data_IF_830266207081
#
_entry.id   IF_830266207081
#
_cell.length_a   1.000
_cell.length_b   1.000
_cell.length_c   1.000
_cell.angle_alpha   90.00
_cell.angle_beta   90.00
_cell.angle_gamma   90.00
#
_symmetry.space_group_name_H-M   'P 1'
#
loop_
_entity.id
_entity.type
_entity.pdbx_description
1 polymer ?
#
# COMPACT_ATOMS: atom_id res chain seq x y z
N UNK A 1 -2.31 15.91 34.96
CA UNK A 1 -2.06 14.05 34.69
C UNK A 1 -3.10 13.92 33.93
N UNK A 2 -3.37 14.62 32.58
CA UNK A 2 -4.39 14.12 31.65
C UNK A 2 -3.77 13.60 30.71
N UNK A 3 -2.70 14.08 30.24
CA UNK A 3 -1.90 14.24 29.14
C UNK A 3 -1.06 12.19 29.34
N UNK A 4 -0.57 11.96 29.72
CA UNK A 4 -0.03 10.57 29.78
C UNK A 4 -1.16 9.29 29.20
N UNK A 5 -2.45 9.74 30.21
CA UNK A 5 -3.39 8.71 29.63
C UNK A 5 -4.03 8.67 28.55
N UNK A 6 -3.92 9.71 27.75
CA UNK A 6 -4.27 9.73 26.45
C UNK A 6 -3.08 8.91 25.08
N UNK A 7 -2.10 9.27 25.50
CA UNK A 7 -0.61 8.73 25.00
C UNK A 7 -0.52 7.41 24.89
N UNK A 8 -0.93 6.35 26.31
CA UNK A 8 -0.95 5.29 26.64
C UNK A 8 -2.28 4.35 25.96
N UNK A 9 -3.27 4.64 25.70
CA UNK A 9 -4.24 4.46 24.86
C UNK A 9 -4.27 4.54 23.21
N UNK A 10 -3.58 5.65 22.85
CA UNK A 10 -3.24 6.00 21.55
C UNK A 10 -2.45 4.91 20.99
N UNK A 11 -1.47 4.56 21.80
CA UNK A 11 -0.50 3.65 21.84
C UNK A 11 -0.94 2.52 21.81
N UNK A 12 -1.35 1.88 22.65
CA UNK A 12 -2.43 0.50 23.00
C UNK A 12 -3.19 0.10 21.54
N UNK A 13 -3.88 1.37 21.37
CA UNK A 13 -5.11 1.21 20.09
C UNK A 13 -3.96 0.88 18.87
N UNK A 14 -2.99 1.60 18.69
CA UNK A 14 -1.81 1.43 17.30
C UNK A 14 -1.64 0.23 17.39
N UNK A 15 -1.27 -0.65 18.82
CA UNK A 15 -0.81 -1.84 18.91
C UNK A 15 -1.88 -3.13 18.82
N UNK A 16 -3.12 -2.93 18.70
CA UNK A 16 -4.12 -3.82 18.45
C UNK A 16 -4.35 -3.47 16.66
N UNK A 17 -4.27 -2.40 16.30
CA UNK A 17 -4.64 -2.64 14.25
C UNK A 17 -3.24 -3.09 14.17
N UNK A 18 -2.51 -2.95 14.48
CA UNK A 18 -1.02 -3.85 13.64
C UNK A 18 -1.18 -5.46 14.17
N UNK A 19 -1.61 -5.73 15.36
CA UNK A 19 -1.73 -7.42 15.41
C UNK A 19 -2.81 -7.47 14.20
N UNK A 20 -4.57 -6.98 14.50
CA UNK A 20 -5.40 -7.07 13.56
C UNK A 20 -4.98 -7.37 12.53
N UNK A 21 -4.13 -6.26 11.92
CA UNK A 21 -3.39 -6.38 10.45
C UNK A 21 -2.91 -7.33 9.80
N UNK A 22 -1.95 -8.07 10.99
CA UNK A 22 -1.28 -9.42 10.74
C UNK A 22 -2.45 -10.46 10.89
N UNK A 23 -3.23 -10.15 11.47
CA UNK A 23 -4.39 -11.59 11.65
C UNK A 23 -5.12 -11.71 9.84
N UNK A 24 -5.61 -10.52 9.74
CA UNK A 24 -6.25 -10.39 8.49
C UNK A 24 -5.30 -11.06 7.44
N UNK A 25 -4.16 -9.93 7.35
CA UNK A 25 -3.14 -10.61 6.23
C UNK A 25 -3.38 -12.42 6.34
N UNK A 26 -2.84 -12.78 7.46
CA UNK A 26 -2.37 -14.39 7.81
C UNK A 26 -3.73 -14.87 7.32
N UNK A 27 -4.88 -15.53 7.63
CA UNK A 27 -6.12 -15.53 7.60
C UNK A 27 -7.20 -15.09 6.48
N UNK A 28 -6.93 -14.17 5.80
CA UNK A 28 -8.10 -13.29 5.78
C UNK A 28 -9.40 -12.59 6.08
N UNK A 29 -9.81 -11.78 5.85
CA UNK A 29 -10.87 -10.86 6.81
C UNK A 29 -11.79 -11.54 7.00
N UNK A 30 -12.66 -12.08 6.38
CA UNK A 30 -13.71 -12.92 6.09
C UNK A 30 -13.15 -13.91 7.28
N UNK A 31 -13.01 -14.98 7.24
CA UNK A 31 -12.00 -15.73 8.08
C UNK A 31 -11.81 -15.86 9.59
N UNK A 32 -11.60 -14.07 9.64
CA UNK A 32 -10.60 -13.57 10.94
C UNK A 32 -12.32 -13.47 12.08
N UNK A 33 -11.91 -13.58 13.14
CA UNK A 33 -12.93 -13.06 14.00
C UNK A 33 -12.19 -12.24 15.28
N UNK A 34 -13.23 -11.05 15.89
CA UNK A 34 -12.89 -10.39 16.41
C UNK A 34 -12.26 -11.13 18.11
N UNK A 35 -12.60 -12.37 18.17
CA UNK A 35 -12.08 -13.60 19.45
C UNK A 35 -10.83 -13.76 19.40
N UNK A 36 -10.23 -14.24 17.58
CA UNK A 36 -9.12 -14.69 17.45
C UNK A 36 -7.88 -13.15 17.35
N UNK A 37 -8.63 -12.13 16.97
CA UNK A 37 -7.57 -11.20 17.16
C UNK A 37 -7.29 -10.62 18.71
N UNK A 38 -8.36 -10.70 19.48
CA UNK A 38 -7.91 -10.65 21.11
C UNK A 38 -6.91 -11.81 21.28
N UNK A 39 -7.45 -12.97 21.09
CA UNK A 39 -6.35 -14.08 21.66
C UNK A 39 -5.03 -13.59 20.83
N UNK A 40 -4.97 -13.34 19.87
CA UNK A 40 -3.71 -12.97 19.41
C UNK A 40 -2.86 -11.39 20.62
N UNK A 41 -3.54 -10.77 20.12
CA UNK A 41 -3.15 -9.77 21.41
C UNK A 41 -2.75 -9.71 22.72
N UNK A 42 -3.51 -11.14 23.23
CA UNK A 42 -3.40 -11.72 24.94
C UNK A 42 -4.26 -10.93 25.63
N UNK A 43 -5.93 -10.92 24.70
CA UNK A 43 -6.42 -10.14 25.57
C UNK A 43 -8.02 -10.54 25.48
N UNK A 44 -8.75 -10.21 26.74
CA UNK A 44 -10.44 -10.72 26.48
C UNK A 44 -10.63 -10.34 25.04
N UNK A 45 -12.07 -10.52 24.99
CA UNK A 45 -12.77 -10.36 23.10
C UNK A 45 -12.95 -8.95 23.56
N UNK A 46 -13.91 -9.13 24.68
CA UNK A 46 -15.03 -7.71 25.56
C UNK A 46 -14.13 -6.68 25.45
N UNK A 47 -12.58 -6.74 26.13
CA UNK A 47 -11.70 -5.79 26.28
C UNK A 47 -11.57 -5.12 24.59
N UNK A 48 -11.43 -5.81 23.71
CA UNK A 48 -11.12 -5.29 22.27
C UNK A 48 -12.22 -4.26 21.76
N UNK A 49 -13.56 -4.86 22.79
CA UNK A 49 -14.71 -4.22 21.90
C UNK A 49 -14.89 -2.30 22.51
N UNK A 50 -13.98 -2.66 24.00
CA UNK A 50 -13.68 -0.94 24.43
C UNK A 50 -13.12 -0.10 23.43
N UNK A 51 -12.27 -0.42 22.47
CA UNK A 51 -11.05 -0.18 21.56
C UNK A 51 -11.91 0.34 20.47
N UNK A 52 -12.73 -0.69 19.32
CA UNK A 52 -12.95 -0.66 18.47
C UNK A 52 -14.57 -1.63 18.28
N UNK A 53 -15.44 -0.43 17.51
CA UNK A 53 -17.41 -0.49 17.34
C UNK A 53 -17.41 -2.47 16.64
N UNK A 54 -16.32 -2.77 16.06
CA UNK A 54 -17.00 -4.15 15.01
C UNK A 54 -15.47 -4.17 14.30
N UNK A 55 -15.56 -5.25 13.87
CA UNK A 55 -14.22 -6.03 13.31
C UNK A 55 -13.80 -5.32 11.44
N UNK A 56 -15.04 -4.82 11.14
CA UNK A 56 -15.25 -3.41 10.08
C UNK A 56 -14.88 -2.25 10.36
N UNK A 57 -14.59 -1.96 11.52
CA UNK A 57 -14.32 -0.46 12.08
C UNK A 57 -12.33 -0.70 11.92
N UNK A 58 -11.77 -1.37 12.31
CA UNK A 58 -10.74 -2.08 12.44
C UNK A 58 -9.73 -1.98 11.45
N UNK A 59 -10.88 -2.59 10.48
CA UNK A 59 -10.40 -2.89 8.60
C UNK A 59 -10.13 -1.47 8.40
N UNK A 60 -11.21 -0.64 8.22
CA UNK A 60 -11.19 0.32 7.53
C UNK A 60 -10.35 1.65 8.27
N UNK A 61 -9.70 1.49 9.36
CA UNK A 61 -8.80 2.02 10.07
C UNK A 61 -7.56 1.69 9.21
N UNK A 62 -7.22 0.22 9.51
CA UNK A 62 -6.06 -0.01 8.80
C UNK A 62 -6.33 0.01 7.35
N UNK A 63 -7.10 0.26 6.55
CA UNK A 63 -6.63 0.25 5.20
C UNK A 63 -6.88 2.05 4.60
N UNK A 64 -7.82 2.86 5.72
CA UNK A 64 -7.52 4.14 5.14
C UNK A 64 -6.26 5.11 5.77
N UNK A 65 -5.72 4.37 6.94
CA UNK A 65 -4.42 4.99 7.58
C UNK A 65 -2.83 4.51 6.31
N UNK A 66 -2.95 3.40 5.96
CA UNK A 66 -2.50 2.70 4.73
C UNK A 66 -2.44 3.43 3.23
N UNK A 67 -4.07 4.08 3.13
CA UNK A 67 -3.93 4.84 1.75
C UNK A 67 -3.76 6.33 1.80
N UNK A 68 -3.71 6.75 3.18
CA UNK A 68 -3.17 8.22 3.31
C UNK A 68 -2.04 8.29 3.30
N UNK A 69 -1.36 7.67 3.94
CA UNK A 69 0.16 7.85 4.09
C UNK A 69 0.63 7.39 2.38
N UNK A 70 0.21 6.10 1.84
CA UNK A 70 0.52 5.90 -0.11
C UNK A 70 0.45 7.17 -0.83
N UNK A 71 -0.76 7.84 -0.33
CA UNK A 71 -0.91 8.94 -1.21
C UNK A 71 -0.19 10.37 -0.84
N UNK A 72 -0.22 10.48 0.38
CA UNK A 72 0.81 11.58 0.96
C UNK A 72 2.18 11.32 0.09
N UNK A 73 2.89 10.18 -0.04
CA UNK A 73 4.25 10.05 -0.51
C UNK A 73 3.53 10.17 -2.06
N UNK A 74 3.06 9.69 -2.58
CA UNK A 74 2.82 9.68 -4.16
C UNK A 74 2.40 11.12 -4.83
N UNK A 75 1.15 12.12 -3.88
CA UNK A 75 1.12 13.04 -4.07
C UNK A 75 2.64 14.30 -4.19
N UNK A 76 2.86 13.73 -3.50
CA UNK A 76 4.77 14.71 -3.07
C UNK A 76 5.23 14.39 -3.84
N UNK A 77 5.68 13.13 -4.55
CA UNK A 77 6.44 12.87 -5.99
C UNK A 77 5.92 13.31 -7.44
N UNK A 78 4.04 13.57 -7.59
CA UNK A 78 3.86 14.05 -8.75
C UNK A 78 3.88 15.08 -8.48
N UNK A 79 4.14 15.75 -7.50
CA UNK A 79 4.07 17.56 -7.16
C UNK A 79 5.68 17.82 -7.77
N UNK A 80 6.51 17.57 -7.52
CA UNK A 80 8.02 17.70 -7.69
C UNK A 80 8.65 18.05 -8.93
N UNK A 81 7.66 17.93 -10.17
CA UNK A 81 7.89 18.45 -11.47
C UNK A 81 9.18 17.53 -11.81
N UNK A 82 9.50 16.20 -11.53
CA UNK A 82 10.34 15.36 -12.06
C UNK A 82 9.86 15.04 -13.25
N UNK A 83 11.45 14.85 -14.33
CA UNK A 83 11.28 14.56 -15.26
C UNK A 83 10.43 12.60 -15.35
N UNK A 84 10.27 12.03 -16.58
CA UNK A 84 9.13 11.03 -16.29
C UNK A 84 9.94 9.95 -16.25
N UNK A 85 11.24 9.49 -16.57
CA UNK A 85 11.46 8.31 -16.00
C UNK A 85 11.84 8.37 -14.72
N UNK A 86 12.66 10.00 -13.47
CA UNK A 86 12.68 9.80 -12.50
C UNK A 86 11.18 10.06 -11.61
N UNK A 87 10.40 10.57 -12.47
CA UNK A 87 8.85 10.21 -11.46
C UNK A 87 8.27 8.63 -11.35
N UNK A 88 8.56 7.75 -12.43
CA UNK A 88 8.39 6.16 -12.50
C UNK A 88 9.35 5.69 -10.98
N UNK A 89 11.14 6.14 -11.40
CA UNK A 89 12.00 5.99 -10.71
C UNK A 89 11.07 6.07 -8.63
N UNK A 90 10.66 7.18 -8.60
CA UNK A 90 10.15 7.76 -7.47
C UNK A 90 8.66 6.87 -7.10
N UNK A 91 8.38 7.00 -7.68
CA UNK A 91 6.72 6.33 -7.65
C UNK A 91 6.98 4.44 -7.53
N UNK A 92 7.73 3.93 -7.98
CA UNK A 92 8.13 2.64 -7.62
C UNK A 92 8.77 2.30 -5.82
N UNK A 93 10.25 3.42 -5.58
CA UNK A 93 10.74 3.60 -4.47
C UNK A 93 9.56 3.97 -3.79
N UNK A 94 8.52 4.34 -3.75
CA UNK A 94 7.64 5.16 -2.40
C UNK A 94 6.57 3.75 -2.38
N UNK A 95 6.61 3.19 -3.43
CA UNK A 95 5.53 1.75 -3.51
C UNK A 95 6.31 0.61 -2.55
N UNK A 96 7.65 0.57 -3.06
CA UNK A 96 8.37 -0.14 -1.31
C UNK A 96 8.64 0.14 -0.75
N UNK A 97 8.89 1.62 -0.69
CA UNK A 97 8.65 1.90 1.18
C UNK A 97 7.57 1.70 1.71
N UNK A 98 5.93 1.81 1.40
CA UNK A 98 4.49 1.27 1.33
C UNK A 98 4.44 -0.16 1.62
N UNK A 99 5.34 -0.89 1.29
CA UNK A 99 5.31 -2.20 1.83
C UNK A 99 6.52 -3.07 2.53
N UNK A 100 7.25 -1.91 3.16
CA UNK A 100 7.95 -2.23 4.05
C UNK A 100 7.45 -1.50 4.97
N UNK A 101 6.44 -0.74 5.17
CA UNK A 101 6.07 -0.26 6.63
C UNK A 101 4.46 -0.76 6.54
N UNK A 102 3.81 -0.69 5.62
CA UNK A 102 2.64 -1.50 5.66
C UNK A 102 2.02 -2.95 4.95
N UNK A 103 3.20 -3.67 5.00
CA UNK A 103 3.14 -5.05 4.32
C UNK A 103 1.80 -5.91 4.74
N UNK A 104 1.16 -6.36 5.98
CA UNK A 104 -0.22 -6.76 6.21
C UNK A 104 -0.98 -5.97 5.26
N UNK A 105 -1.20 -4.75 5.41
CA UNK A 105 -2.41 -3.77 4.65
C UNK A 105 -2.12 -3.93 3.32
N UNK A 106 -1.25 -3.77 2.68
CA UNK A 106 -1.12 -3.99 1.47
C UNK A 106 -1.59 -5.32 0.88
N UNK A 107 -1.64 -6.54 1.37
CA UNK A 107 -1.60 -7.82 1.40
C UNK A 107 -2.83 -7.87 1.65
N UNK A 108 -4.08 -7.39 2.02
CA UNK A 108 -5.33 -7.53 2.68
C UNK A 108 -5.72 -6.57 1.07
N UNK A 109 -5.43 -5.22 1.91
CA UNK A 109 -5.64 -4.30 0.14
C UNK A 109 -5.43 -5.20 -1.11
N UNK A 110 -4.72 -5.73 -1.61
CA UNK A 110 -5.07 -6.45 -2.58
C UNK A 110 -5.41 -7.71 -2.97
N UNK A 111 -6.28 -8.34 -2.04
CA UNK A 111 -6.78 -9.63 -1.81
C UNK A 111 -8.27 -9.42 -1.64
N UNK A 112 -8.92 -8.35 -1.15
CA UNK A 112 -9.85 -7.55 -0.36
C UNK A 112 -10.60 -6.50 -1.22
N UNK A 113 -9.83 -5.46 -1.54
CA UNK A 113 -10.52 -4.46 -1.93
C UNK A 113 -11.14 -4.59 -2.97
N UNK A 114 -11.40 -5.59 -4.29
CA UNK A 114 -12.10 -5.03 -5.20
C UNK A 114 -13.81 -5.85 -4.61
N UNK A 115 -13.75 -6.78 -3.68
CA UNK A 115 -14.58 -7.11 -2.60
C UNK A 115 -15.52 -6.11 -1.68
N UNK A 116 -14.32 -5.47 -1.15
CA UNK A 116 -14.79 -4.78 -0.04
C UNK A 116 -15.19 -2.98 -0.80
N UNK A 117 -14.82 -2.96 -1.99
CA UNK A 117 -15.45 -1.86 -2.27
C UNK A 117 -16.64 -1.50 -2.56
N UNK A 118 -17.31 -2.88 -2.82
CA UNK A 118 -18.90 -3.17 -3.08
C UNK A 118 -19.62 -2.33 -1.95
N UNK A 119 -18.95 -2.64 -0.56
CA UNK A 119 -19.71 -2.52 0.62
C UNK A 119 -19.71 -0.69 1.11
N UNK A 120 -20.22 0.27 1.32
CA UNK A 120 -20.10 1.86 1.38
C UNK A 120 -19.45 2.41 2.12
N UNK A 121 -19.32 1.51 3.48
CA UNK A 121 -18.23 1.94 4.24
C UNK A 121 -16.50 2.21 3.46
N UNK A 122 -16.30 0.96 2.66
CA UNK A 122 -15.31 0.80 1.88
C UNK A 122 -15.03 1.19 0.52
N UNK A 123 -16.00 2.11 0.18
CA UNK A 123 -16.49 2.60 -1.34
C UNK A 123 -15.31 3.16 -1.88
N UNK A 124 -14.43 4.22 -1.07
CA UNK A 124 -12.84 4.91 -0.95
C UNK A 124 -11.65 4.11 -1.90
N UNK A 125 -12.24 2.94 -1.34
CA UNK A 125 -10.91 1.77 -2.38
C UNK A 125 -11.19 1.84 -3.59
N UNK A 126 -12.74 1.61 -4.35
CA UNK A 126 -12.78 2.28 -5.71
C UNK A 126 -12.26 3.66 -6.53
N UNK A 127 -12.42 4.36 -5.33
CA UNK A 127 -11.79 5.53 -5.98
C UNK A 127 -10.12 5.99 -5.90
N UNK A 128 -9.70 5.16 -4.75
CA UNK A 128 -8.26 4.70 -4.87
C UNK A 128 -7.54 4.24 -5.71
N UNK A 129 -7.93 2.95 -6.10
CA UNK A 129 -7.91 2.46 -7.14
C UNK A 129 -7.99 3.19 -8.58
N UNK A 130 -8.74 3.57 -9.32
CA UNK A 130 -8.98 4.54 -10.15
C UNK A 130 -7.31 5.60 -10.08
N UNK A 131 -7.39 6.62 -9.17
CA UNK A 131 -6.45 7.01 -8.75
C UNK A 131 -5.35 6.87 -8.68
N UNK A 132 -4.95 5.46 -8.53
CA UNK A 132 -3.50 4.77 -8.82
C UNK A 132 -3.23 4.49 -10.12
N UNK A 133 -4.38 4.33 -10.79
CA UNK A 133 -4.23 3.75 -12.01
C UNK A 133 -3.68 5.41 -13.21
N UNK A 134 -4.47 5.86 -12.83
CA UNK A 134 -4.62 7.64 -13.30
C UNK A 134 -3.07 8.02 -13.35
N UNK A 135 -2.31 8.08 -11.99
CA UNK A 135 -1.27 8.34 -11.42
C UNK A 135 -0.40 7.55 -11.99
N UNK A 136 0.03 6.24 -12.47
CA UNK A 136 0.88 5.77 -13.54
C UNK A 136 0.78 5.90 -14.81
N UNK A 137 -0.87 5.73 -15.18
CA UNK A 137 -1.11 6.51 -16.53
C UNK A 137 -0.33 7.47 -17.61
N UNK A 138 -0.53 8.52 -16.31
CA UNK A 138 -0.27 9.84 -16.95
C UNK A 138 1.45 10.13 -17.36
N UNK A 139 1.66 9.52 -16.18
CA UNK A 139 3.52 10.00 -15.77
C UNK A 139 4.01 8.84 -17.21
N UNK A 140 3.45 7.35 -17.50
CA UNK A 140 3.91 6.52 -18.38
C UNK A 140 3.59 7.33 -19.78
N UNK A 141 2.15 8.01 -19.91
CA UNK A 141 1.99 8.97 -21.18
C UNK A 141 2.61 10.04 -21.56
N UNK A 142 2.88 10.78 -20.42
CA UNK A 142 3.83 11.25 -20.51
C UNK A 142 5.23 11.02 -21.06
N UNK A 143 5.89 10.29 -20.57
CA UNK A 143 6.96 9.81 -20.75
C UNK A 143 7.28 8.91 -22.89
N UNK A 144 6.15 8.80 -22.85
CA UNK A 144 6.09 8.80 -24.32
C UNK A 144 6.31 9.53 -25.38
N UNK A 145 5.00 10.67 -25.09
CA UNK A 145 5.06 12.33 -25.23
C UNK A 145 6.07 13.01 -25.36
N UNK A 146 7.26 12.95 -24.34
CA UNK A 146 8.11 13.06 -24.23
C UNK A 146 9.80 12.66 -24.81
N UNK A 147 9.48 11.65 -25.73
CA UNK A 147 10.66 10.84 -26.35
C UNK A 147 11.46 10.11 -24.81
N UNK A 148 11.07 10.38 -23.77
CA UNK A 148 11.47 9.53 -22.77
C UNK A 148 11.78 8.06 -22.84
N UNK A 149 10.61 7.73 -23.04
CA UNK A 149 9.98 5.93 -23.32
C UNK A 149 9.81 5.93 -24.73
N UNK A 150 10.00 4.44 -25.21
CA UNK A 150 9.92 3.94 -26.45
C UNK A 150 7.76 4.59 -26.82
N UNK A 151 8.21 4.80 -28.35
CA UNK A 151 6.56 4.94 -29.04
C UNK A 151 5.95 4.11 -28.92
N UNK A 152 6.37 2.78 -29.39
CA UNK A 152 5.87 1.39 -29.52
C UNK A 152 5.03 0.83 -28.37
N UNK A 153 5.10 1.54 -27.04
CA UNK A 153 4.77 0.74 -26.28
C UNK A 153 3.10 0.87 -25.76
N UNK A 154 2.33 -0.14 -25.41
CA UNK A 154 1.23 0.05 -24.86
C UNK A 154 1.08 0.23 -23.26
N UNK A 155 1.08 1.41 -23.09
CA UNK A 155 1.10 1.94 -22.11
C UNK A 155 0.23 1.52 -21.05
N UNK A 156 -1.03 0.69 -20.99
CA UNK A 156 -1.75 -0.21 -20.12
C UNK A 156 -1.23 -1.20 -19.57
N UNK A 157 -0.78 -2.21 -20.80
CA UNK A 157 -0.28 -3.54 -20.83
C UNK A 157 1.72 -2.84 -19.52
N UNK A 158 2.41 -1.74 -19.65
CA UNK A 158 3.08 -1.65 -18.87
C UNK A 158 2.72 -1.06 -17.57
N UNK A 159 1.60 -0.39 -17.41
CA UNK A 159 1.22 -0.39 -16.25
C UNK A 159 0.75 -1.48 -15.33
N UNK A 160 0.29 -2.55 -16.11
CA UNK A 160 -0.48 -3.86 -15.42
C UNK A 160 0.97 -4.44 -15.03
N UNK A 161 1.95 -4.35 -15.74
CA UNK A 161 3.41 -5.28 -15.37
C UNK A 161 3.98 -4.87 -14.41
N UNK A 162 4.27 -3.08 -14.36
CA UNK A 162 5.22 -2.95 -13.21
C UNK A 162 4.17 -2.91 -11.49
N UNK A 163 2.55 -2.41 -11.87
CA UNK A 163 1.55 -3.03 -10.95
C UNK A 163 1.93 -4.37 -10.43
N UNK A 164 1.69 -4.99 -10.71
CA UNK A 164 1.78 -6.47 -10.39
C UNK A 164 2.91 -6.84 -9.97
N UNK A 165 4.40 -6.51 -10.61
CA UNK A 165 5.54 -6.83 -9.76
C UNK A 165 5.57 -6.54 -8.61
N UNK A 166 5.40 -5.09 -8.70
CA UNK A 166 5.98 -4.07 -7.65
C UNK A 166 4.90 -4.62 -6.42
N UNK A 167 3.45 -4.57 -6.77
CA UNK A 167 2.96 -5.13 -5.32
C UNK A 167 3.17 -6.50 -4.82
N UNK A 168 3.23 -7.21 -5.42
CA UNK A 168 3.75 -9.03 -5.32
C UNK A 168 4.92 -8.71 -4.52
N UNK A 169 5.31 -7.85 -3.84
CA UNK A 169 6.79 -7.92 -3.47
C UNK A 169 6.42 -8.18 -1.61
N UNK A 170 5.11 -7.62 -1.50
CA UNK A 170 4.10 -7.45 -0.24
C UNK A 170 4.29 -8.89 -0.16
N UNK A 171 4.58 -10.23 -0.32
CA UNK A 171 3.88 -12.00 -0.44
C UNK A 171 5.24 -12.24 0.01
N UNK A 172 6.26 -11.58 -0.39
CA UNK A 172 7.82 -12.11 -0.11
C UNK A 172 8.92 -11.31 0.87
N UNK A 173 8.73 -10.18 0.34
CA UNK A 173 9.55 -9.24 1.43
C UNK A 173 9.09 -9.49 2.99
N UNK A 174 10.39 -8.92 3.22
CA UNK A 174 10.44 -8.85 5.26
C UNK A 174 11.21 -7.54 5.62
N UNK A 175 10.65 -6.85 6.40
CA UNK A 175 10.98 -5.64 6.77
C UNK A 175 12.47 -6.40 7.61
N UNK A 176 13.66 -5.48 7.39
CA UNK A 176 14.87 -5.96 8.06
C UNK A 176 15.98 -6.80 7.58
N UNK A 177 15.22 -7.42 6.40
CA UNK A 177 15.49 -8.60 5.84
C UNK A 177 17.21 -8.09 4.92
N UNK A 178 17.46 -8.62 4.13
CA UNK A 178 18.93 -9.01 3.33
C UNK A 178 18.88 -7.43 2.64
N UNK A 179 17.70 -6.66 2.11
CA UNK A 179 17.59 -5.92 0.96
C UNK A 179 16.50 -4.94 1.50
N UNK A 180 17.32 -3.72 1.50
CA UNK A 180 16.23 -2.23 1.81
C UNK A 180 15.25 -2.39 0.62
N UNK A 181 14.00 -1.65 0.64
CA UNK A 181 13.35 -0.81 -0.03
C UNK A 181 13.70 -0.27 -1.34
N UNK A 182 14.76 1.02 -1.24
CA UNK A 182 15.46 1.34 -1.92
C UNK A 182 16.47 0.34 -2.89
N UNK A 183 16.99 -0.88 -2.57
CA UNK A 183 18.00 -1.96 -3.04
C UNK A 183 17.20 -2.83 -3.96
N UNK A 184 15.92 -3.09 -3.62
CA UNK A 184 15.15 -3.83 -4.63
C UNK A 184 14.54 -2.61 -5.38
N UNK A 185 13.58 -1.66 -5.22
CA UNK A 185 13.53 -0.30 -6.23
C UNK A 185 14.21 -0.48 -7.06
N UNK A 186 15.55 0.00 -6.48
CA UNK A 186 17.03 0.21 -7.85
C UNK A 186 16.92 -0.57 -8.62
N UNK A 187 17.23 -2.09 -8.27
CA UNK A 187 17.48 -3.16 -8.80
C UNK A 187 16.27 -3.71 -10.02
N UNK A 188 15.14 -3.34 -9.05
CA UNK A 188 13.79 -3.50 -10.20
C UNK A 188 13.62 -2.63 -11.28
N UNK A 189 14.24 -1.22 -10.76
CA UNK A 189 13.94 -0.04 -12.09
C UNK A 189 14.94 -0.23 -13.17
N UNK A 190 16.20 -0.91 -12.69
CA UNK A 190 17.60 -1.55 -13.44
C UNK A 190 16.90 -2.17 -14.89
N UNK A 191 15.94 -3.12 -14.49
CA UNK A 191 15.29 -4.40 -15.21
C UNK A 191 14.21 -3.18 -16.19
N UNK A 192 13.47 -2.38 -15.69
CA UNK A 192 12.16 -1.92 -15.90
C UNK A 192 12.64 -0.93 -17.25
N UNK A 193 13.29 0.34 -16.86
CA UNK A 193 13.71 1.03 -17.32
C UNK A 193 14.77 1.04 -18.81
N UNK A 194 15.51 -0.16 -18.53
CA UNK A 194 16.43 -0.97 -19.99
C UNK A 194 15.18 -1.31 -20.81
N UNK A 195 14.41 -1.75 -20.20
CA UNK A 195 13.30 -2.64 -21.15
C UNK A 195 11.99 -1.07 -22.03
N UNK A 196 12.06 0.29 -21.26
CA UNK A 196 10.98 0.99 -21.42
C UNK A 196 11.21 2.08 -22.38
N UNK A 197 13.35 2.56 -22.02
CA UNK A 197 13.07 3.81 -22.60
C UNK A 197 14.21 3.48 -23.90
N UNK A 198 13.89 4.83 -25.06
CA UNK A 198 13.89 5.04 -25.92
C UNK A 198 16.00 4.65 -25.75
N UNK A 199 16.35 3.44 -26.80
CA UNK A 199 17.95 3.61 -26.99
C UNK A 199 17.95 5.00 -27.63
N UNK A 200 19.71 5.49 -27.06
CA UNK A 200 20.28 7.14 -27.64
C UNK A 200 21.12 6.42 -29.09
#
# INVERSE_FOLDING_TARGET
MTAITGTANAERRAELLATAAEVFAAQGYNATTVRRIADEAGMLAGSLYYHFDSKESMLDEILSAFLDELWTGYDTVLAAGLGPREAIGALVTQSFRQIDRHGPAVAIYQRESRHLSAQPRFAYLADSQLKFENAWLRTLERGVAEGAFRGDLDVRLVYRFVRDTVWVAASWYRPGGTHSPEEIARQYLSMVLAGITTRT
#
